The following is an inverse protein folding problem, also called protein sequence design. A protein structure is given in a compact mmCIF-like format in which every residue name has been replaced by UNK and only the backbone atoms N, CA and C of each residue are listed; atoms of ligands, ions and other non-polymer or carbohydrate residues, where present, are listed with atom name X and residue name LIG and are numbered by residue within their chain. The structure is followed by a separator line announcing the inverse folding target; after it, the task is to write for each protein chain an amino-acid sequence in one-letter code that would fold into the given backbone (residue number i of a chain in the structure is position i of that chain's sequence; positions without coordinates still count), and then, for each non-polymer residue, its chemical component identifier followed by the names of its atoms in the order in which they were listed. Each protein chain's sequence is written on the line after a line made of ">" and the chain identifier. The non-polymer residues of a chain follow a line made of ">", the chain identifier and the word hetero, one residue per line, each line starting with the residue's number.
data_IF_412298767741
#
_entry.id   IF_412298767741
#
_cell.length_a   1.000
_cell.length_b   1.000
_cell.length_c   1.000
_cell.angle_alpha   90.00
_cell.angle_beta   90.00
_cell.angle_gamma   90.00
#
_symmetry.space_group_name_H-M   'P 1'
#
loop_
_entity.id
_entity.type
_entity.pdbx_description
1 polymer ?
#
# COMPACT_ATOMS: atom_id res chain seq x y z
N UNK A 1 -1.93 -58.27 5.89
CA UNK A 1 -1.25 -57.13 4.95
C UNK A 1 -1.59 -56.19 5.46
N UNK A 2 -0.68 -55.50 5.92
CA UNK A 2 -0.72 -53.94 6.62
C UNK A 2 -0.44 -52.65 5.52
N UNK A 3 -1.10 -51.87 4.81
CA UNK A 3 -0.82 -50.82 3.92
C UNK A 3 -0.17 -49.71 4.60
N UNK A 4 1.24 -49.50 4.49
CA UNK A 4 1.35 -48.20 5.27
C UNK A 4 0.49 -46.60 4.15
N UNK A 5 -0.05 -46.14 5.45
CA UNK A 5 -0.62 -44.49 5.02
C UNK A 5 0.71 -43.80 4.72
N UNK A 6 1.13 -43.15 4.09
CA UNK A 6 1.90 -42.30 3.90
C UNK A 6 1.29 -41.20 4.24
N UNK A 7 1.43 -40.40 5.04
CA UNK A 7 0.62 -38.96 5.74
C UNK A 7 2.03 -37.89 4.56
N UNK A 8 1.13 -37.62 3.68
CA UNK A 8 2.08 -36.07 3.24
C UNK A 8 1.59 -34.97 3.63
N UNK A 9 2.83 -34.52 4.28
CA UNK A 9 2.44 -33.16 5.24
C UNK A 9 3.10 -31.85 3.77
N UNK A 10 1.54 -31.24 3.39
CA UNK A 10 1.94 -30.19 2.63
C UNK A 10 2.24 -29.59 4.04
N UNK A 11 3.63 -28.90 4.02
CA UNK A 11 4.29 -27.12 4.64
C UNK A 11 3.85 -26.28 3.67
N UNK A 12 2.65 -25.62 3.69
CA UNK A 12 2.34 -24.41 3.13
C UNK A 12 3.36 -23.63 3.65
N UNK A 13 4.18 -22.99 3.21
CA UNK A 13 5.47 -22.03 3.43
C UNK A 13 4.28 -20.88 3.41
N UNK A 14 4.04 -19.82 4.61
CA UNK A 14 2.84 -18.59 4.61
C UNK A 14 4.28 -17.77 4.13
N UNK A 15 4.51 -17.57 2.72
CA UNK A 15 5.29 -16.59 2.17
C UNK A 15 5.15 -15.26 2.41
N UNK A 16 5.79 -14.57 3.68
CA UNK A 16 5.23 -12.63 4.18
C UNK A 16 6.59 -12.16 2.98
N UNK A 17 5.73 -11.36 2.27
CA UNK A 17 6.04 -10.37 1.92
C UNK A 17 6.90 -9.43 2.28
N UNK A 18 8.30 -9.19 1.69
CA UNK A 18 9.18 -8.10 2.09
C UNK A 18 8.65 -6.78 1.39
N UNK A 19 8.27 -5.95 1.91
CA UNK A 19 7.42 -4.84 2.01
C UNK A 19 8.61 -3.58 2.11
N UNK A 20 8.59 -2.31 1.03
CA UNK A 20 8.95 -1.22 1.89
C UNK A 20 7.82 -0.29 3.18
N UNK A 21 8.53 0.22 4.15
CA UNK A 21 7.89 0.64 5.35
C UNK A 21 8.44 2.52 5.06
N UNK A 22 7.67 2.90 4.86
CA UNK A 22 8.18 4.81 4.62
C UNK A 22 6.74 5.51 4.83
N UNK A 23 7.19 6.39 5.19
CA UNK A 23 6.07 7.76 5.08
C UNK A 23 6.93 9.01 4.56
N UNK A 24 6.07 9.88 4.38
CA UNK A 24 6.77 11.40 3.99
C UNK A 24 7.73 11.45 4.72
N UNK A 25 8.07 11.65 5.75
CA UNK A 25 9.19 12.34 6.79
C UNK A 25 10.26 11.14 7.08
N UNK A 26 10.32 10.00 6.26
CA UNK A 26 11.46 9.19 6.33
C UNK A 26 12.09 7.87 5.34
N UNK A 27 12.94 7.45 5.54
CA UNK A 27 13.76 6.83 4.65
C UNK A 27 12.82 5.55 4.75
N UNK A 28 13.03 4.76 3.28
CA UNK A 28 12.42 3.59 3.15
C UNK A 28 13.40 2.52 4.27
N UNK A 29 12.58 1.51 4.56
CA UNK A 29 13.18 0.44 5.28
C UNK A 29 12.42 -0.77 4.53
N UNK A 30 12.95 -2.38 4.69
CA UNK A 30 12.41 -3.15 4.06
C UNK A 30 11.86 -3.57 5.66
N UNK A 31 10.58 -4.26 5.43
CA UNK A 31 9.85 -5.01 6.54
C UNK A 31 8.88 -6.31 6.01
N UNK A 32 9.26 -7.56 6.82
CA UNK A 32 8.57 -8.54 6.55
C UNK A 32 6.69 -8.67 6.95
N UNK A 33 6.11 -8.88 5.31
CA UNK A 33 4.37 -8.72 5.81
C UNK A 33 3.80 -9.77 5.76
N UNK A 34 2.79 -10.13 6.51
CA UNK A 34 2.02 -11.46 6.49
C UNK A 34 0.89 -11.31 5.53
N UNK A 35 0.40 -10.11 5.68
CA UNK A 35 -0.83 -10.30 4.64
C UNK A 35 -0.78 -8.75 3.12
N UNK A 36 0.80 -8.67 2.64
CA UNK A 36 1.31 -8.37 1.93
C UNK A 36 1.61 -6.66 2.07
N UNK A 37 1.43 -6.00 1.20
CA UNK A 37 1.87 -4.90 1.38
C UNK A 37 1.07 -3.70 0.83
N UNK A 38 0.85 -2.96 1.62
CA UNK A 38 0.62 -1.75 1.02
C UNK A 38 1.13 -0.17 0.95
N UNK A 39 0.70 0.44 -0.03
CA UNK A 39 0.98 1.80 0.02
C UNK A 39 -0.09 2.53 0.05
N UNK A 40 -0.09 4.16 0.22
CA UNK A 40 -1.17 4.74 0.07
C UNK A 40 -0.26 6.38 -0.74
N UNK A 41 -1.67 6.78 -1.25
CA UNK A 41 -1.13 8.37 -1.96
C UNK A 41 -2.46 9.16 -1.90
N UNK A 42 -2.23 10.56 -1.97
CA UNK A 42 -2.93 11.84 -2.42
C UNK A 42 -3.16 12.01 -3.94
N UNK A 43 -4.11 12.04 -4.62
CA UNK A 43 -4.10 13.13 -5.78
C UNK A 43 -4.98 14.12 -5.87
N UNK A 44 -3.76 15.59 -6.11
CA UNK A 44 -4.21 16.96 -6.12
C UNK A 44 -3.51 17.30 -7.78
N UNK A 45 -4.58 18.35 -8.28
CA UNK A 45 -3.95 18.89 -9.32
C UNK A 45 -4.08 17.24 -10.63
N UNK A 46 -4.75 16.31 -10.12
CA UNK A 46 -4.37 15.32 -11.25
C UNK A 46 -2.95 14.69 -11.41
N UNK A 47 -2.27 15.04 -10.09
CA UNK A 47 -0.73 14.20 -9.96
C UNK A 47 -1.34 13.65 -8.87
N UNK A 48 -0.52 12.36 -8.48
CA UNK A 48 -0.48 10.99 -7.12
C UNK A 48 0.59 11.71 -6.55
N UNK A 49 0.71 12.05 -5.00
CA UNK A 49 2.07 11.93 -4.19
C UNK A 49 1.56 10.25 -3.18
N UNK A 50 2.71 10.32 -2.62
CA UNK A 50 3.48 9.61 -1.82
C UNK A 50 2.79 9.90 -0.87
N UNK A 51 1.97 9.11 0.29
CA UNK A 51 2.09 9.20 1.68
C UNK A 51 2.68 8.40 2.50
N UNK A 52 2.06 7.01 2.62
CA UNK A 52 2.73 5.61 3.73
C UNK A 52 2.84 4.88 2.49
N UNK A 53 3.59 4.03 3.19
CA UNK A 53 3.27 2.40 2.51
C UNK A 53 4.07 1.53 3.79
N UNK A 54 3.91 0.13 3.75
CA UNK A 54 4.18 -0.82 4.87
C UNK A 54 3.58 -2.46 4.69
N UNK A 55 3.35 -3.00 5.94
CA UNK A 55 2.46 -3.88 5.88
C UNK A 55 0.85 -3.61 5.61
N UNK A 56 0.25 -3.98 4.82
CA UNK A 56 -1.02 -4.63 4.83
C UNK A 56 -2.11 -4.78 5.97
N UNK A 57 -3.23 -3.93 6.62
CA UNK A 57 -3.71 -4.82 7.41
C UNK A 57 -4.91 -5.68 7.38
N UNK A 58 -4.89 -6.14 5.72
CA UNK A 58 -5.98 -7.17 5.60
C UNK A 58 -5.45 -7.82 4.03
N UNK A 59 -5.70 -9.08 3.83
CA UNK A 59 -5.08 -9.34 2.83
C UNK A 59 -5.69 -8.95 1.38
N UNK A 60 -6.83 -8.30 1.46
CA UNK A 60 -7.67 -8.01 -0.06
C UNK A 60 -6.90 -6.93 -0.80
N UNK A 61 -6.16 -7.85 -2.24
CA UNK A 61 -5.98 -7.25 -3.28
C UNK A 61 -6.40 -5.42 -3.71
N UNK A 62 -5.97 -4.82 -4.10
CA UNK A 62 -6.04 -3.80 -5.34
C UNK A 62 -7.03 -2.68 -4.35
N UNK A 63 -6.94 -1.46 -4.70
CA UNK A 63 -6.81 -0.13 -4.23
C UNK A 63 -8.23 0.38 -3.71
N UNK A 64 -8.54 1.13 -3.15
CA UNK A 64 -9.94 1.74 -2.15
C UNK A 64 -9.42 3.56 -2.12
N UNK A 65 -10.39 4.25 -2.84
CA UNK A 65 -10.12 5.52 -2.74
C UNK A 65 -11.07 6.18 -1.87
N UNK A 66 -10.75 6.92 -0.75
CA UNK A 66 -11.65 8.24 -0.10
C UNK A 66 -10.89 9.30 -0.40
N UNK A 67 -12.00 10.03 -0.63
CA UNK A 67 -11.64 11.89 -1.36
C UNK A 67 -10.48 11.90 -1.84
N UNK A 68 -9.68 12.54 -1.51
CA UNK A 68 -8.51 12.81 -2.66
C UNK A 68 -7.04 11.27 -2.30
N UNK A 69 -7.43 10.69 -1.12
CA UNK A 69 -6.25 9.78 -0.28
C UNK A 69 -7.05 7.73 -1.22
N UNK A 70 -6.16 7.45 -1.59
CA UNK A 70 -6.22 5.89 -2.22
C UNK A 70 -4.77 5.47 -1.11
N UNK A 71 -5.91 4.39 -0.70
CA UNK A 71 -4.47 2.99 -0.29
C UNK A 71 -4.81 1.96 -1.64
N UNK A 72 -3.80 0.95 -1.34
CA UNK A 72 -3.10 -0.14 -2.82
C UNK A 72 -2.55 -1.36 -1.78
N UNK A 73 -3.62 -2.20 -2.05
CA UNK A 73 -2.79 -3.91 -1.22
C UNK A 73 -2.12 -4.43 -2.61
N UNK A 74 -1.12 -4.65 -2.21
CA UNK A 74 -0.28 -5.70 -3.35
C UNK A 74 0.58 -6.74 -2.19
N UNK A 75 0.51 -8.09 -3.41
CA UNK A 75 1.47 -9.34 -3.05
C UNK A 75 2.66 -9.44 -3.69
N UNK A 76 3.48 -9.99 -3.02
CA UNK A 76 5.13 -9.94 -4.02
C UNK A 76 6.16 -9.04 -3.36
N UNK A 77 7.27 -9.78 -3.39
CA UNK A 77 8.14 -8.99 -2.96
C UNK A 77 8.06 -7.19 -3.71
N UNK A 78 8.29 -6.35 -2.91
CA UNK A 78 8.32 -4.84 -3.09
C UNK A 78 7.60 -4.58 -3.58
N UNK A 79 6.33 -4.61 -4.09
CA UNK A 79 5.41 -4.82 -5.21
C UNK A 79 4.95 -2.93 -4.64
N UNK A 80 4.80 -2.58 -3.38
CA UNK A 80 4.82 -1.39 -3.05
C UNK A 80 5.40 -0.44 -3.35
N UNK A 81 6.71 -0.36 -4.09
CA UNK A 81 7.92 0.21 -4.83
C UNK A 81 7.27 1.72 -5.43
N UNK A 82 6.11 1.36 -6.58
CA UNK A 82 5.30 2.40 -6.80
C UNK A 82 5.55 3.46 -5.94
N UNK A 83 4.24 3.25 -4.95
CA UNK A 83 3.67 4.49 -4.11
C UNK A 83 5.22 4.82 -3.38
N UNK A 84 6.53 4.41 -3.27
CA UNK A 84 7.63 5.08 -2.88
C UNK A 84 7.74 6.02 -3.70
N UNK A 85 8.22 5.61 -5.32
CA UNK A 85 8.81 6.14 -6.20
C UNK A 85 7.92 7.82 -6.32
N UNK A 86 6.41 7.78 -6.09
CA UNK A 86 5.87 8.87 -6.35
C UNK A 86 6.04 10.04 -5.68
N UNK A 87 5.84 11.64 -6.23
CA UNK A 87 6.93 13.00 -5.75
C UNK A 87 6.28 13.03 -4.54
N UNK A 88 7.00 13.22 -3.89
CA UNK A 88 6.52 13.81 -2.10
C UNK A 88 5.91 15.37 -2.14
N UNK A 89 4.77 14.96 -1.41
CA UNK A 89 4.58 17.08 -1.34
C UNK A 89 4.75 17.35 0.40
N UNK A 90 4.95 18.75 0.57
CA UNK A 90 5.24 18.65 2.14
C UNK A 90 3.94 18.37 2.85
N UNK A 91 3.40 17.67 4.27
CA UNK A 91 2.40 17.71 4.48
C UNK A 91 1.32 19.16 4.70
N UNK A 92 2.36 19.88 4.83
CA UNK A 92 1.89 21.53 4.95
C UNK A 92 1.13 22.00 3.49
N UNK A 93 0.92 21.53 2.36
CA UNK A 93 0.60 21.69 1.27
C UNK A 93 -0.04 20.35 0.56
N UNK A 94 -0.43 19.58 1.57
CA UNK A 94 -1.32 18.21 1.58
C UNK A 94 -2.93 19.08 1.28
N UNK A 95 -3.77 19.09 0.47
CA UNK A 95 -5.01 19.64 0.33
C UNK A 95 -5.49 19.41 1.66
N UNK A 96 -6.34 20.16 1.96
CA UNK A 96 -7.39 19.58 3.18
C UNK A 96 -8.22 19.26 2.37
N UNK A 97 -9.77 18.69 3.43
CA UNK A 97 -10.92 17.71 2.68
C UNK A 97 -12.45 19.71 2.26
N UNK A 98 -11.53 20.76 3.00
CA UNK A 98 -12.23 21.58 2.79
C UNK A 98 -11.63 22.17 0.83
N UNK A 99 -10.44 21.89 0.54
CA UNK A 99 -9.77 22.10 -0.53
C UNK A 99 -10.21 21.24 -1.73
N UNK A 100 -10.29 20.06 -1.18
CA UNK A 100 -11.10 19.38 -2.24
C UNK A 100 -12.13 19.55 -2.81
N UNK A 101 -13.27 19.74 -1.73
CA UNK A 101 -14.23 20.19 -2.02
C UNK A 101 -14.60 21.61 -2.98
N UNK A 102 -13.79 22.62 -2.76
CA UNK A 102 -13.18 23.96 -3.32
C UNK A 102 -12.86 23.58 -4.71
N UNK A 103 -11.57 22.78 -5.77
CA UNK A 103 -10.98 22.36 -6.55
C UNK A 103 -12.36 21.62 -7.22
N UNK A 104 -12.70 20.88 -6.60
CA UNK A 104 -14.13 20.46 -7.45
C UNK A 104 -14.94 21.75 -7.85
N UNK A 105 -15.34 22.69 -7.97
CA UNK A 105 -16.44 23.61 -7.82
C UNK A 105 -16.12 24.12 -9.25
N UNK A 106 -14.44 24.77 -8.97
CA UNK A 106 -14.42 25.39 -9.89
C UNK A 106 -13.52 24.79 -11.66
N UNK A 107 -13.73 23.52 -11.55
CA UNK A 107 -13.35 22.83 -13.06
C UNK A 107 -14.29 21.86 -13.38
N UNK A 108 -15.67 22.59 -13.13
CA UNK A 108 -17.25 21.58 -13.80
C UNK A 108 -17.20 22.92 -15.06
#
# INVERSE_FOLDING_TARGET
>A
MLTPTVILLVVSTVLADDCLKYSDASYSTIVNCRMGCEYEYYTYGGVQYRDEGGCADSAQLGCRTRGSKTSCVCNGDRCNEIGYRMPYIDSRERPTSSEERYGRINYQ
#
